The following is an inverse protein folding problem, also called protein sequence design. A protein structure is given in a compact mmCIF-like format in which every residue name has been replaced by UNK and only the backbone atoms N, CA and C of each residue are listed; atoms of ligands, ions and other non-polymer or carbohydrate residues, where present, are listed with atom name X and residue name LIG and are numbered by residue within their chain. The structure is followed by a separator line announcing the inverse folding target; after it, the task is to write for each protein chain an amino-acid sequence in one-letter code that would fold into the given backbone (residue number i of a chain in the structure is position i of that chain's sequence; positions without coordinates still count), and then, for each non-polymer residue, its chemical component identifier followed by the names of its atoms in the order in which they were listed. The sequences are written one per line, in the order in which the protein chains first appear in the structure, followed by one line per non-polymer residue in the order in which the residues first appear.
data_IF_122211908152
#
_entry.id   IF_122211908152
#
_cell.length_a   1.000
_cell.length_b   1.000
_cell.length_c   1.000
_cell.angle_alpha   90.00
_cell.angle_beta   90.00
_cell.angle_gamma   90.00
#
_symmetry.space_group_name_H-M   'P 1'
#
loop_
_entity.id
_entity.type
_entity.pdbx_description
1 polymer ?
#
# COMPACT_ATOMS: atom_id res chain seq x y z
N UNK A 1 -9.66 25.68 -9.61
CA UNK A 1 -10.19 24.41 -10.37
C UNK A 1 -10.76 23.48 -8.94
N UNK A 2 -11.64 22.51 -9.47
CA UNK A 2 -12.49 21.66 -8.37
C UNK A 2 -11.71 20.56 -9.16
N UNK A 3 -11.17 20.09 -7.95
CA UNK A 3 -10.90 18.02 -8.01
C UNK A 3 -11.64 16.98 -7.61
N UNK A 4 -12.11 16.20 -7.73
CA UNK A 4 -13.07 15.19 -6.86
C UNK A 4 -12.49 13.35 -7.13
N UNK A 5 -11.35 13.25 -5.57
CA UNK A 5 -10.98 12.33 -5.50
C UNK A 5 -12.56 11.23 -4.59
N UNK A 6 -12.62 9.86 -5.27
CA UNK A 6 -13.92 8.89 -5.37
C UNK A 6 -13.08 7.79 -4.71
N UNK A 7 -12.85 7.64 -3.28
CA UNK A 7 -12.58 6.48 -2.94
C UNK A 7 -13.45 5.46 -1.97
N UNK A 8 -13.57 4.18 -2.17
CA UNK A 8 -14.22 2.98 -1.46
C UNK A 8 -13.83 2.69 0.24
N UNK A 9 -12.90 3.45 0.67
CA UNK A 9 -12.77 3.38 2.21
C UNK A 9 -12.88 4.59 3.13
N UNK A 10 -12.74 4.70 3.87
CA UNK A 10 -12.59 6.25 5.10
C UNK A 10 -12.40 5.29 6.48
N UNK A 11 -11.44 6.38 7.11
CA UNK A 11 -10.63 6.72 6.61
C UNK A 11 -9.89 6.88 4.98
N UNK A 12 -8.74 7.87 3.94
CA UNK A 12 -8.48 7.87 2.42
C UNK A 12 -7.24 7.14 3.24
N UNK A 13 -6.54 6.31 2.34
CA UNK A 13 -5.68 5.78 2.57
C UNK A 13 -4.09 7.18 2.75
N UNK A 14 -2.90 6.67 2.85
CA UNK A 14 -2.17 7.57 3.12
C UNK A 14 -1.75 8.01 1.53
N UNK A 15 -1.46 7.37 1.04
CA UNK A 15 -1.01 7.72 -0.36
C UNK A 15 -2.27 8.73 -1.28
N UNK A 16 -3.78 8.59 -1.01
CA UNK A 16 -4.05 9.46 -1.67
C UNK A 16 -4.33 10.85 -0.70
N UNK A 17 -3.68 10.61 0.70
CA UNK A 17 -3.49 11.70 1.54
C UNK A 17 -2.55 12.37 0.37
N UNK A 18 -1.48 12.46 0.29
CA UNK A 18 -0.29 13.04 -0.13
C UNK A 18 -1.03 13.34 -1.80
N UNK A 19 -1.39 12.32 -2.80
CA UNK A 19 -2.00 12.88 -3.80
C UNK A 19 -2.93 14.04 -3.70
N UNK A 20 -3.60 14.16 -2.80
CA UNK A 20 -4.51 15.53 -2.71
C UNK A 20 -3.52 16.40 -2.09
N UNK A 21 -3.01 16.51 -1.21
CA UNK A 21 -2.20 17.71 -0.67
C UNK A 21 -0.65 17.92 -1.75
N UNK A 22 -0.17 17.25 -2.56
CA UNK A 22 0.09 17.76 -3.58
C UNK A 22 -0.18 18.43 -4.48
N UNK A 23 -1.80 18.42 -5.04
CA UNK A 23 -2.39 18.84 -5.77
C UNK A 23 -2.63 20.17 -5.45
N UNK A 24 -3.22 20.39 -4.03
CA UNK A 24 -3.75 21.46 -3.21
C UNK A 24 -2.39 22.37 -3.39
N UNK A 25 -1.03 21.88 -2.96
CA UNK A 25 -0.21 22.75 -3.13
C UNK A 25 0.19 23.34 -4.42
N UNK A 26 0.56 22.44 -5.26
CA UNK A 26 0.95 22.60 -6.48
C UNK A 26 0.18 22.89 -7.98
N UNK A 27 -0.92 22.33 -7.90
CA UNK A 27 -1.79 22.86 -9.24
C UNK A 27 -2.90 24.18 -8.78
N UNK A 28 -2.23 25.00 -9.34
CA UNK A 28 -2.91 26.58 -9.22
C UNK A 28 -4.56 26.81 -8.79
N UNK A 29 -4.15 26.70 -7.70
CA UNK A 29 -5.49 27.24 -6.98
C UNK A 29 -6.66 25.95 -7.08
N UNK A 30 -6.00 24.67 -7.12
CA UNK A 30 -7.21 23.91 -7.20
C UNK A 30 -8.21 23.64 -5.69
N UNK A 31 -9.02 23.35 -5.34
CA UNK A 31 -9.91 22.82 -4.51
C UNK A 31 -10.17 21.15 -4.47
N UNK A 32 -9.46 20.76 -3.56
CA UNK A 32 -9.64 19.14 -3.86
C UNK A 32 -10.64 19.04 -2.71
N UNK A 33 -11.91 17.85 -2.86
CA UNK A 33 -12.69 17.25 -2.46
C UNK A 33 -12.34 16.10 -2.62
N UNK A 34 -12.89 15.37 -1.30
CA UNK A 34 -12.97 14.30 -1.24
C UNK A 34 -14.52 13.06 -1.00
N UNK A 35 -14.72 12.64 -1.62
CA UNK A 35 -15.78 11.43 -1.50
C UNK A 35 -15.17 9.81 -1.00
N UNK A 36 -15.84 10.13 0.00
CA UNK A 36 -15.08 8.44 0.88
C UNK A 36 -16.40 7.89 1.34
N UNK A 37 -16.40 6.51 1.28
CA UNK A 37 -17.22 5.30 1.82
C UNK A 37 -17.08 4.80 3.13
N UNK A 38 -17.40 5.37 4.06
CA UNK A 38 -17.44 4.43 6.16
C UNK A 38 -17.87 3.29 5.83
N UNK A 39 -17.65 2.43 5.66
CA UNK A 39 -18.32 0.98 5.29
C UNK A 39 -18.50 0.46 7.06
N UNK A 40 -17.10 0.75 7.84
CA UNK A 40 -17.25 -0.06 9.28
C UNK A 40 -17.59 1.55 10.35
N UNK A 41 -18.25 2.16 10.09
CA UNK A 41 -18.97 3.20 10.99
C UNK A 41 -17.82 3.41 11.69
N UNK A 42 -16.49 3.92 11.34
CA UNK A 42 -15.16 4.72 12.15
C UNK A 42 -15.21 6.24 12.60
N UNK A 43 -14.71 6.57 13.27
CA UNK A 43 -14.82 8.13 13.48
C UNK A 43 -14.78 8.78 12.75
N UNK A 44 -14.61 10.41 13.05
CA UNK A 44 -14.48 11.55 12.18
C UNK A 44 -13.06 12.00 12.04
N UNK A 45 -12.27 11.73 10.60
CA UNK A 45 -10.89 12.52 11.13
C UNK A 45 -11.20 14.28 11.04
N UNK A 46 -11.03 15.03 12.11
CA UNK A 46 -11.03 16.48 12.18
C UNK A 46 -10.15 16.78 11.49
N UNK A 47 -9.94 16.78 9.79
CA UNK A 47 -9.19 17.59 9.08
C UNK A 47 -9.47 18.60 8.45
N UNK A 48 -9.64 19.90 9.26
CA UNK A 48 -10.05 20.59 8.55
C UNK A 48 -9.47 21.67 7.03
N UNK A 49 -8.34 21.06 6.73
CA UNK A 49 -7.96 21.69 5.60
C UNK A 49 -8.76 20.83 4.41
N UNK A 50 -9.26 19.62 4.91
CA UNK A 50 -9.45 18.65 3.58
C UNK A 50 -11.16 18.88 3.41
N UNK A 51 -12.13 18.83 2.35
CA UNK A 51 -13.40 18.92 2.12
C UNK A 51 -13.85 17.65 2.28
N UNK A 52 -13.91 16.85 2.80
CA UNK A 52 -14.66 15.28 2.93
C UNK A 52 -16.71 15.34 2.59
N UNK A 53 -16.66 14.60 1.65
CA UNK A 53 -18.05 14.03 1.35
C UNK A 53 -17.69 12.43 1.97
N UNK A 54 -18.46 12.22 3.04
CA UNK A 54 -18.56 10.86 3.39
C UNK A 54 -20.08 10.23 3.21
N UNK A 55 -19.72 9.18 2.63
CA UNK A 55 -20.91 8.34 2.50
C UNK A 55 -21.33 7.27 3.69
N UNK A 56 -22.17 7.54 4.40
CA UNK A 56 -21.97 6.53 5.30
C UNK A 56 -23.19 5.18 5.10
N UNK A 57 -22.66 3.89 4.96
CA UNK A 57 -23.18 2.62 4.77
C UNK A 57 -22.78 1.70 5.24
N UNK A 58 -22.99 0.84 6.26
CA UNK A 58 -22.36 -0.74 6.50
C UNK A 58 -21.88 -1.52 5.30
N UNK A 59 -20.73 -2.02 5.12
CA UNK A 59 -20.81 -3.11 4.49
C UNK A 59 -19.58 -4.00 4.86
N UNK A 60 -20.16 -5.30 5.07
CA UNK A 60 -18.99 -5.69 5.86
C UNK A 60 -18.51 -6.35 4.85
N UNK A 61 -16.68 -6.29 5.20
CA UNK A 61 -15.74 -7.02 4.58
C UNK A 61 -15.98 -8.71 4.44
N UNK A 62 -15.85 -8.92 3.12
CA UNK A 62 -16.08 -10.64 2.65
C UNK A 62 -17.36 -10.75 2.33
N UNK A 63 -18.65 -9.85 2.20
CA UNK A 63 -19.85 -9.38 1.82
C UNK A 63 -19.67 -9.44 0.24
N UNK A 64 -20.07 -9.97 -0.63
CA UNK A 64 -19.69 -9.58 -2.21
C UNK A 64 -21.25 -9.01 -2.58
N UNK A 65 -22.21 -9.67 -1.88
CA UNK A 65 -23.40 -8.82 -2.17
C UNK A 65 -24.27 -7.54 -1.51
N UNK A 66 -23.98 -7.52 -0.03
CA UNK A 66 -24.18 -6.27 0.45
C UNK A 66 -23.17 -4.94 0.20
N UNK A 67 -21.88 -5.59 -0.34
CA UNK A 67 -21.15 -4.83 -1.23
C UNK A 67 -21.94 -4.35 -2.76
N UNK A 68 -22.18 -4.75 -3.38
CA UNK A 68 -22.61 -5.00 -4.73
C UNK A 68 -23.89 -3.65 -4.03
N UNK A 69 -24.99 -4.24 -3.53
CA UNK A 69 -25.75 -2.89 -2.75
C UNK A 69 -25.72 -1.61 -2.65
N UNK A 70 -24.75 -2.01 -1.70
CA UNK A 70 -23.98 -0.13 -1.60
C UNK A 70 -23.12 0.30 -2.07
N UNK A 71 -22.62 -0.05 -3.32
CA UNK A 71 -21.97 0.50 -4.55
C UNK A 71 -22.80 0.85 -5.47
N UNK A 72 -24.19 0.25 -5.61
CA UNK A 72 -25.42 1.19 -6.26
C UNK A 72 -25.65 2.88 -5.57
N UNK A 73 -26.19 2.46 -4.14
CA UNK A 73 -26.46 3.60 -3.56
C UNK A 73 -25.38 4.53 -3.25
N UNK A 74 -23.85 4.23 -3.33
CA UNK A 74 -22.77 5.15 -3.61
C UNK A 74 -22.60 5.94 -4.45
N UNK A 75 -23.28 5.36 -5.95
CA UNK A 75 -23.33 5.62 -7.23
C UNK A 75 -24.00 6.81 -7.13
N UNK A 76 -25.02 6.88 -6.57
CA UNK A 76 -26.38 8.32 -6.69
C UNK A 76 -26.33 9.01 -5.74
N UNK A 77 -24.94 8.33 -4.81
CA UNK A 77 -25.04 9.98 -3.64
C UNK A 77 -23.38 10.46 -4.43
N UNK A 78 -22.62 10.06 -5.27
CA UNK A 78 -21.17 10.72 -6.06
C UNK A 78 -22.12 11.02 -7.03
N UNK A 79 -23.48 10.79 -8.02
CA UNK A 79 -23.71 11.80 -8.76
C UNK A 79 -24.37 12.81 -8.35
N UNK A 80 -25.25 12.90 -7.16
CA UNK A 80 -25.42 14.48 -6.72
C UNK A 80 -24.15 15.05 -6.31
N UNK A 81 -23.25 14.70 -5.67
CA UNK A 81 -22.01 15.52 -5.51
C UNK A 81 -21.51 15.98 -6.76
N UNK A 82 -21.52 14.74 -7.67
CA UNK A 82 -20.34 15.16 -9.21
C UNK A 82 -21.50 16.55 -9.63
N UNK A 83 -22.95 16.28 -9.65
CA UNK A 83 -23.67 17.39 -10.05
C UNK A 83 -23.55 18.69 -9.28
N UNK A 84 -23.63 18.86 -8.16
CA UNK A 84 -23.45 20.04 -7.20
C UNK A 84 -21.97 20.54 -7.54
N UNK A 85 -20.77 20.08 -7.33
CA UNK A 85 -19.14 20.49 -7.27
C UNK A 85 -18.72 20.80 -9.11
N UNK A 86 -19.46 20.24 -10.11
CA UNK A 86 -18.90 19.59 -11.36
C UNK A 86 -17.15 20.55 -11.51
N UNK A 87 -16.59 18.91 -10.81
CA UNK A 87 -15.22 18.91 -10.88
C UNK A 87 -14.79 18.94 -12.01
N UNK A 88 -13.87 19.65 -12.39
CA UNK A 88 -12.88 19.29 -13.78
C UNK A 88 -12.34 17.98 -13.85
N UNK A 89 -11.52 17.58 -12.63
CA UNK A 89 -10.91 15.83 -12.54
C UNK A 89 -11.86 14.86 -11.73
N UNK A 90 -12.20 14.25 -11.82
CA UNK A 90 -12.42 12.99 -11.27
C UNK A 90 -11.11 12.35 -11.11
N UNK A 91 -10.88 11.79 -9.41
CA UNK A 91 -9.97 10.96 -9.09
C UNK A 91 -10.61 9.29 -8.89
N UNK A 92 -10.35 8.42 -9.52
CA UNK A 92 -10.94 7.17 -8.86
C UNK A 92 -10.18 6.30 -8.44
N UNK A 93 -9.62 6.12 -7.05
CA UNK A 93 -9.10 5.27 -6.32
C UNK A 93 -9.60 3.86 -5.96
N UNK A 94 -9.04 2.97 -6.99
CA UNK A 94 -9.62 1.33 -6.83
C UNK A 94 -10.05 1.24 -8.18
N UNK A 95 -10.51 -0.29 -8.71
CA UNK A 95 -11.19 0.02 -9.82
C UNK A 95 -12.63 -0.20 -9.99
N UNK A 96 -13.41 -0.40 -8.76
CA UNK A 96 -14.55 -0.46 -8.16
C UNK A 96 -14.92 1.25 -8.04
N UNK A 97 -14.05 2.00 -8.29
CA UNK A 97 -14.62 3.41 -8.24
C UNK A 97 -14.36 4.06 -9.76
N UNK A 98 -13.20 3.17 -10.55
CA UNK A 98 -13.04 3.86 -11.51
C UNK A 98 -14.25 3.29 -12.58
N UNK A 99 -14.95 2.15 -12.07
CA UNK A 99 -16.20 2.23 -12.90
C UNK A 99 -17.36 2.82 -12.87
N UNK A 100 -17.37 3.22 -11.44
CA UNK A 100 -18.30 4.56 -10.87
C UNK A 100 -18.42 6.06 -11.65
N UNK A 101 -16.96 5.87 -11.38
CA UNK A 101 -17.08 7.62 -11.85
C UNK A 101 -16.68 7.14 -13.58
N UNK A 102 -16.64 6.49 -14.70
CA UNK A 102 -16.63 6.27 -15.87
C UNK A 102 -18.03 6.44 -16.18
N UNK A 103 -19.23 6.16 -15.29
CA UNK A 103 -20.41 6.49 -15.59
C UNK A 103 -21.05 7.80 -15.09
N UNK A 104 -20.26 8.39 -14.22
CA UNK A 104 -20.42 9.50 -13.71
C UNK A 104 -19.88 10.55 -14.73
N UNK A 105 -18.71 10.49 -15.43
CA UNK A 105 -17.89 11.53 -15.82
C UNK A 105 -18.71 12.40 -17.44
N UNK A 106 -19.27 13.46 -17.04
CA UNK A 106 -19.28 14.28 -18.30
C UNK A 106 -18.16 14.07 -19.41
N UNK A 107 -18.75 14.98 -20.49
CA UNK A 107 -18.14 15.16 -21.38
C UNK A 107 -16.84 16.15 -21.55
N UNK A 108 -17.21 17.22 -20.50
CA UNK A 108 -16.17 18.43 -20.08
C UNK A 108 -15.29 17.88 -19.06
N UNK A 109 -15.40 17.02 -18.28
CA UNK A 109 -14.81 15.90 -17.34
C UNK A 109 -13.20 15.58 -18.25
N UNK A 110 -12.16 15.13 -17.05
CA UNK A 110 -11.27 14.12 -17.00
C UNK A 110 -11.64 13.24 -16.19
N UNK A 111 -10.88 12.15 -16.46
CA UNK A 111 -10.98 10.71 -15.37
C UNK A 111 -9.88 10.43 -15.28
N UNK A 112 -9.56 10.63 -14.21
CA UNK A 112 -7.97 10.25 -13.55
C UNK A 112 -8.47 8.86 -13.42
N UNK A 113 -6.94 7.79 -13.26
CA UNK A 113 -7.84 6.25 -12.60
C UNK A 113 -6.01 5.89 -11.76
N UNK A 114 -6.45 6.25 -10.20
CA UNK A 114 -5.45 5.76 -9.51
C UNK A 114 -5.41 4.09 -9.73
N UNK A 115 -4.28 3.81 -9.90
CA UNK A 115 -4.41 2.15 -9.81
C UNK A 115 -3.48 1.54 -8.25
N UNK A 116 -4.42 1.72 -7.59
CA UNK A 116 -3.37 0.88 -6.34
C UNK A 116 -2.97 -0.64 -6.40
N UNK A 117 -4.21 -1.27 -6.59
CA UNK A 117 -4.28 -2.93 -7.05
C UNK A 117 -4.48 -3.07 -7.92
N UNK A 118 -4.14 -4.37 -8.46
CA UNK A 118 -4.96 -5.02 -9.58
C UNK A 118 -6.43 -5.58 -9.02
N UNK A 119 -7.43 -5.38 -10.24
CA UNK A 119 -8.39 -6.40 -9.79
C UNK A 119 -7.92 -7.89 -9.49
N UNK A 120 -8.51 -8.62 -8.41
CA UNK A 120 -7.99 -9.93 -8.06
C UNK A 120 -9.54 -11.03 -7.59
N UNK A 121 -9.70 -11.58 -7.84
CA UNK A 121 -10.55 -12.76 -7.75
C UNK A 121 -10.37 -14.08 -7.57
N UNK A 122 -10.20 -14.85 -6.52
CA UNK A 122 -10.19 -16.08 -6.75
C UNK A 122 -10.45 -17.50 -7.88
N UNK A 123 -12.12 -16.99 -8.51
CA UNK A 123 -12.27 -17.73 -9.25
C UNK A 123 -12.16 -17.18 -10.74
N UNK A 124 -11.47 -17.83 -11.70
CA UNK A 124 -10.65 -17.29 -12.73
C UNK A 124 -12.19 -16.34 -14.00
N UNK A 125 -13.16 -17.03 -13.33
CA UNK A 125 -14.02 -16.63 -13.90
C UNK A 125 -14.57 -14.97 -13.60
N UNK A 126 -14.24 -15.35 -11.86
CA UNK A 126 -14.92 -13.58 -12.30
C UNK A 126 -14.01 -12.70 -12.35
N UNK A 127 -12.31 -13.05 -12.48
CA UNK A 127 -11.48 -12.38 -12.60
C UNK A 127 -11.52 -11.73 -14.31
N UNK A 128 -12.10 -12.51 -15.11
CA UNK A 128 -12.38 -12.21 -16.58
C UNK A 128 -13.63 -11.38 -16.50
N UNK A 129 -14.22 -11.62 -15.62
CA UNK A 129 -15.66 -9.84 -15.91
C UNK A 129 -14.82 -9.01 -14.86
N UNK A 130 -13.94 -8.89 -13.98
CA UNK A 130 -13.36 -7.77 -13.66
C UNK A 130 -12.82 -7.35 -14.22
N UNK A 131 -11.75 -8.05 -15.29
CA UNK A 131 -10.99 -7.24 -16.30
C UNK A 131 -11.82 -6.59 -17.66
N UNK A 132 -12.61 -7.39 -17.35
CA UNK A 132 -13.85 -6.85 -18.92
C UNK A 132 -14.22 -5.42 -18.19
N UNK A 133 -14.83 -5.14 -16.66
CA UNK A 133 -15.30 -4.06 -16.22
C UNK A 133 -14.24 -3.25 -16.67
N UNK A 134 -13.13 -3.65 -16.01
CA UNK A 134 -12.35 -2.72 -15.86
C UNK A 134 -11.47 -2.15 -17.09
N UNK A 135 -11.72 -2.73 -17.87
CA UNK A 135 -11.04 -2.31 -19.56
C UNK A 135 -12.01 -1.36 -20.30
N UNK A 136 -13.87 -1.70 -20.14
CA UNK A 136 -14.47 -1.28 -20.34
C UNK A 136 -14.53 0.27 -19.65
N UNK A 137 -14.46 0.20 -18.84
CA UNK A 137 -14.27 1.83 -17.75
C UNK A 137 -12.61 2.61 -18.17
N UNK A 138 -12.07 2.10 -18.46
CA UNK A 138 -10.83 2.74 -19.14
C UNK A 138 -10.67 3.41 -20.43
N UNK A 139 -11.97 3.19 -21.09
CA UNK A 139 -12.31 3.50 -22.87
C UNK A 139 -12.28 5.15 -22.03
N UNK A 140 -13.01 5.30 -20.85
CA UNK A 140 -13.86 6.70 -20.72
C UNK A 140 -12.57 7.36 -19.76
N UNK A 141 -11.38 7.04 -19.33
CA UNK A 141 -10.08 7.45 -18.91
C UNK A 141 -9.22 7.99 -19.21
N UNK A 142 -8.53 9.26 -18.95
CA UNK A 142 -7.64 9.91 -19.83
C UNK A 142 -6.43 10.03 -19.26
N UNK A 143 -5.73 9.51 -17.97
CA UNK A 143 -4.95 9.03 -17.15
C UNK A 143 -4.78 8.08 -16.45
N UNK A 144 -4.14 7.39 -16.37
CA UNK A 144 -3.83 5.91 -15.06
C UNK A 144 -2.21 6.91 -14.60
N UNK A 145 -2.14 6.45 -13.39
CA UNK A 145 -1.59 6.68 -12.30
C UNK A 145 -1.15 5.21 -11.44
N UNK A 146 -0.22 4.63 -11.82
CA UNK A 146 0.53 3.10 -11.20
C UNK A 146 0.80 3.50 -9.65
N UNK A 147 0.83 2.65 -8.61
CA UNK A 147 0.99 2.64 -7.72
C UNK A 147 2.30 1.44 -7.83
N UNK A 148 2.45 1.03 -8.92
CA UNK A 148 3.68 -0.01 -8.91
C UNK A 148 4.00 -0.18 -10.63
N UNK A 149 5.25 0.10 -10.88
CA UNK A 149 5.99 0.11 -12.07
C UNK A 149 5.44 -1.40 -12.79
N UNK A 150 5.33 -2.41 -12.36
CA UNK A 150 5.31 -3.42 -12.24
C UNK A 150 3.82 -3.73 -13.11
N UNK A 151 2.73 -2.80 -12.76
CA UNK A 151 1.73 -3.15 -13.38
C UNK A 151 1.44 -2.50 -14.40
N UNK A 152 2.06 -1.59 -15.09
CA UNK A 152 2.30 -0.59 -16.19
C UNK A 152 2.15 -1.64 -17.41
N UNK A 153 3.12 -2.79 -18.01
CA UNK A 153 2.72 -3.99 -18.60
C UNK A 153 1.34 -5.04 -19.25
N UNK A 154 0.81 -4.37 -17.81
CA UNK A 154 -1.24 -4.91 -18.19
C UNK A 154 -2.02 -4.15 -18.40
N UNK A 155 -1.24 -3.27 -18.85
CA UNK A 155 -1.84 -2.10 -19.47
C UNK A 155 -1.58 -1.27 -20.72
N UNK A 156 -0.85 -1.85 -21.45
CA UNK A 156 -0.31 -2.02 -22.85
C UNK A 156 -1.62 -1.32 -23.90
N UNK A 157 -2.70 -2.18 -23.86
CA UNK A 157 -3.75 -1.63 -24.37
C UNK A 157 -4.21 -0.62 -24.44
N UNK A 158 -3.81 0.32 -23.41
CA UNK A 158 -4.19 1.32 -22.70
C UNK A 158 -3.51 2.42 -23.91
N UNK A 159 -4.34 3.39 -24.66
CA UNK A 159 -4.00 4.36 -25.88
C UNK A 159 -3.65 5.89 -24.83
N UNK A 160 -4.08 6.16 -23.67
CA UNK A 160 -4.17 7.03 -22.81
C UNK A 160 -2.76 7.72 -22.03
N UNK A 161 -2.87 8.14 -21.08
CA UNK A 161 -2.03 8.91 -20.63
C UNK A 161 -1.10 8.10 -19.58
N UNK A 162 0.04 7.79 -19.17
CA UNK A 162 0.33 6.64 -17.97
C UNK A 162 1.30 7.58 -17.38
N UNK A 163 1.46 7.06 -16.37
CA UNK A 163 2.66 7.81 -15.24
C UNK A 163 2.88 6.75 -13.66
N UNK A 164 3.72 6.24 -13.52
CA UNK A 164 4.23 5.63 -11.93
C UNK A 164 4.46 6.60 -11.27
N UNK A 165 3.91 6.60 -9.86
CA UNK A 165 3.70 7.64 -8.86
C UNK A 165 3.73 6.05 -7.77
N UNK A 166 4.96 5.68 -7.68
CA UNK A 166 5.42 4.50 -6.09
C UNK A 166 5.06 5.35 -5.28
N UNK A 167 4.58 4.52 -4.23
CA UNK A 167 4.30 5.16 -2.72
C UNK A 167 5.66 5.25 -1.76
N UNK A 168 6.77 6.34 -2.73
CA UNK A 168 7.79 6.67 -1.97
C UNK A 168 7.51 7.34 -0.24
N UNK A 169 8.18 7.05 0.54
CA UNK A 169 8.43 7.83 1.72
C UNK A 169 8.42 9.42 1.69
N UNK A 170 7.69 9.91 2.49
CA UNK A 170 7.90 11.60 2.91
C UNK A 170 9.17 11.53 3.71
N UNK A 171 9.98 13.07 3.46
CA UNK A 171 11.14 13.39 3.99
C UNK A 171 10.79 13.85 5.44
N UNK A 172 11.22 13.80 6.36
CA UNK A 172 11.04 13.71 7.75
C UNK A 172 11.97 15.29 8.07
N UNK A 173 10.89 15.91 8.67
CA UNK A 173 11.51 17.45 8.51
C UNK A 173 11.89 17.79 10.15
N UNK A 174 11.23 16.62 11.18
CA UNK A 174 11.96 17.23 12.15
C UNK A 174 11.81 15.88 13.22
N UNK A 175 12.66 15.62 14.25
CA UNK A 175 13.04 15.03 14.72
C UNK A 175 12.02 14.47 16.31
N UNK A 176 11.73 13.77 16.30
CA UNK A 176 10.56 13.12 17.28
C UNK A 176 11.14 12.76 18.48
N UNK A 177 10.96 12.62 19.37
CA UNK A 177 11.14 12.07 20.42
C UNK A 177 11.40 10.56 20.50
N UNK A 178 11.98 9.69 20.56
CA UNK A 178 12.01 8.26 20.76
C UNK A 178 11.17 7.68 21.61
N UNK A 179 9.77 7.04 20.82
CA UNK A 179 8.49 6.26 21.59
C UNK A 179 9.02 4.82 21.91
N UNK A 180 9.43 4.15 20.82
CA UNK A 180 9.68 2.40 20.74
C UNK A 180 11.46 2.04 21.18
N UNK A 181 11.54 1.13 22.29
CA UNK A 181 12.73 0.81 22.68
C UNK A 181 12.24 -0.64 22.39
N UNK A 182 13.66 -1.33 22.15
CA UNK A 182 13.57 -2.75 22.21
C UNK A 182 15.00 -3.05 22.38
N UNK A 183 15.61 -3.68 23.25
CA UNK A 183 16.72 -4.58 23.36
C UNK A 183 16.93 -6.01 23.32
N UNK A 184 17.88 -6.61 22.79
CA UNK A 184 18.10 -8.25 22.57
C UNK A 184 19.25 -8.28 21.65
N UNK A 185 20.47 -9.41 22.16
CA UNK A 185 21.75 -9.55 21.76
C UNK A 185 21.28 -10.27 20.40
N UNK A 186 20.06 -10.89 20.31
CA UNK A 186 19.70 -12.12 18.88
C UNK A 186 19.39 -10.90 18.21
N UNK A 187 19.27 -11.70 16.63
CA UNK A 187 18.44 -10.70 15.60
C UNK A 187 17.44 -10.62 15.60
N UNK A 188 17.09 -10.10 15.24
CA UNK A 188 15.54 -9.08 15.86
C UNK A 188 14.89 -8.83 13.58
N UNK A 189 14.23 -9.72 13.94
CA UNK A 189 12.70 -9.68 12.36
C UNK A 189 11.61 -9.21 12.90
N UNK A 190 11.63 -7.97 12.25
CA UNK A 190 10.40 -7.44 12.56
C UNK A 190 8.93 -7.53 11.30
N UNK A 191 8.10 -7.47 11.83
CA UNK A 191 6.80 -7.45 10.79
C UNK A 191 6.30 -6.38 11.27
N UNK A 192 6.19 -5.20 10.35
CA UNK A 192 5.23 -3.90 10.67
C UNK A 192 4.31 -3.34 9.42
N UNK A 193 2.89 -3.41 10.18
CA UNK A 193 1.69 -2.82 9.04
C UNK A 193 0.65 -3.76 9.65
N UNK A 194 0.07 -3.92 8.69
CA UNK A 194 -1.50 -4.62 9.26
C UNK A 194 -0.84 -5.89 9.33
N UNK A 195 -1.41 -6.49 10.65
CA UNK A 195 -1.41 -8.26 10.73
C UNK A 195 -2.30 -8.58 9.60
N UNK A 196 -2.31 -9.96 8.62
CA UNK A 196 -3.08 -10.19 7.49
C UNK A 196 -2.39 -10.87 7.27
N UNK A 197 -2.71 -12.42 6.09
CA UNK A 197 -2.29 -13.81 6.28
C UNK A 197 -1.30 -14.14 6.85
N UNK A 198 -2.38 -14.69 7.83
CA UNK A 198 -1.77 -15.62 9.12
C UNK A 198 -0.95 -16.84 8.66
N UNK A 199 -1.49 -17.44 7.88
CA UNK A 199 -0.29 -18.97 7.70
C UNK A 199 1.00 -18.36 6.70
N UNK A 200 1.41 -17.51 6.29
CA UNK A 200 2.70 -16.74 6.11
C UNK A 200 3.15 -16.35 7.42
N UNK A 201 2.76 -15.95 8.56
CA UNK A 201 3.24 -15.40 9.23
C UNK A 201 3.32 -16.60 10.86
N UNK A 202 2.99 -17.44 10.50
CA UNK A 202 3.01 -18.47 10.81
C UNK A 202 3.82 -19.37 10.53
N UNK A 203 4.25 -19.59 9.04
CA UNK A 203 5.58 -20.44 8.93
C UNK A 203 7.12 -19.30 9.32
N UNK A 204 7.11 -18.17 9.47
CA UNK A 204 8.28 -17.28 9.74
C UNK A 204 7.89 -17.96 11.49
N UNK A 205 6.66 -17.82 12.22
CA UNK A 205 6.80 -18.27 13.70
C UNK A 205 7.44 -19.84 13.70
N UNK A 206 6.61 -20.47 13.34
CA UNK A 206 6.92 -21.76 13.02
C UNK A 206 8.64 -22.06 12.97
N UNK A 207 9.28 -21.78 11.72
CA UNK A 207 10.62 -21.62 10.82
C UNK A 207 11.51 -21.20 11.68
N UNK A 208 11.59 -20.24 13.15
CA UNK A 208 12.33 -19.85 13.75
C UNK A 208 12.92 -20.71 15.29
N UNK A 209 12.25 -21.71 15.70
CA UNK A 209 11.94 -22.30 16.95
C UNK A 209 13.44 -23.02 17.20
N UNK A 210 14.21 -22.58 18.26
CA UNK A 210 15.48 -23.08 18.74
C UNK A 210 16.68 -22.57 17.65
N UNK A 211 16.23 -21.52 16.51
CA UNK A 211 17.27 -20.25 16.33
C UNK A 211 17.68 -19.65 17.34
N UNK A 212 18.62 -18.63 17.65
CA UNK A 212 18.81 -17.45 18.06
C UNK A 212 18.39 -15.85 17.61
N UNK A 213 17.48 -16.31 17.60
CA UNK A 213 16.46 -14.84 16.82
C UNK A 213 14.68 -14.49 17.38
N UNK A 214 14.69 -13.53 17.29
CA UNK A 214 13.54 -12.90 17.86
C UNK A 214 12.49 -12.31 16.75
N UNK A 215 11.43 -12.07 16.71
CA UNK A 215 9.96 -12.08 16.16
C UNK A 215 9.06 -10.97 16.73
N UNK A 216 9.55 -10.21 16.12
CA UNK A 216 8.62 -8.35 16.59
C UNK A 216 7.67 -8.17 15.91
N UNK A 217 6.47 -8.57 16.67
CA UNK A 217 5.12 -7.84 15.34
C UNK A 217 4.71 -6.60 15.98
N UNK A 218 4.55 -5.58 14.91
CA UNK A 218 4.27 -4.43 14.78
C UNK A 218 3.11 -4.10 13.96
N UNK A 219 1.83 -3.69 14.83
CA UNK A 219 0.71 -3.31 14.24
C UNK A 219 -0.71 -4.29 14.57
N UNK A 220 -2.07 -4.09 13.88
CA UNK A 220 -2.71 -4.68 14.32
C UNK A 220 -3.68 -5.33 12.60
N UNK A 221 -4.94 -6.10 13.14
CA UNK A 221 -5.40 -5.95 11.35
C UNK A 221 -6.50 -7.43 11.91
N UNK A 222 -7.17 -7.77 11.00
CA UNK A 222 -8.19 -9.78 10.75
C UNK A 222 -7.71 -10.80 11.77
N UNK A 223 -5.93 -10.29 11.57
CA UNK A 223 -5.42 -12.04 11.91
C UNK A 223 -4.99 -11.44 12.94
N UNK A 224 -5.04 -10.41 14.01
CA UNK A 224 -4.21 -10.17 14.81
C UNK A 224 -4.18 -10.69 16.05
N UNK A 225 -5.43 -11.23 16.36
CA UNK A 225 -6.16 -11.95 17.50
C UNK A 225 -5.79 -13.25 16.94
N UNK A 226 -5.74 -13.75 16.50
CA UNK A 226 -5.27 -15.07 15.78
C UNK A 226 -3.90 -15.25 15.91
N UNK A 227 -3.31 -14.56 15.83
CA UNK A 227 -1.22 -14.95 15.30
C UNK A 227 -1.30 -14.64 17.48
N UNK A 228 -1.75 -13.56 17.90
CA UNK A 228 -1.77 -13.49 19.28
C UNK A 228 -1.91 -14.39 20.24
N UNK A 229 -2.84 -15.51 19.85
CA UNK A 229 -3.13 -16.93 20.92
C UNK A 229 -2.58 -17.63 20.24
N UNK A 230 -1.25 -17.78 18.66
CA UNK A 230 -1.18 -18.74 18.39
C UNK A 230 0.41 -18.90 19.12
N UNK A 231 1.31 -17.28 19.43
CA UNK A 231 1.99 -17.03 19.94
C UNK A 231 2.09 -17.37 21.47
N UNK A 232 1.46 -17.36 21.84
CA UNK A 232 1.07 -17.19 23.54
C UNK A 232 2.41 -17.77 24.39
N UNK A 233 2.58 -18.95 23.97
CA UNK A 233 3.56 -20.01 24.80
C UNK A 233 5.13 -19.90 24.13
N UNK A 234 5.09 -18.31 22.58
CA UNK A 234 6.37 -18.62 22.08
C UNK A 234 7.28 -17.40 22.54
N UNK A 235 8.38 -17.54 23.35
CA UNK A 235 9.47 -16.20 24.27
C UNK A 235 10.05 -15.93 22.89
N UNK A 236 10.44 -16.13 21.85
CA UNK A 236 11.08 -15.77 20.76
C UNK A 236 10.31 -15.05 20.11
N UNK A 237 8.55 -14.73 20.22
CA UNK A 237 7.94 -13.98 19.33
C UNK A 237 7.60 -12.86 20.67
N UNK A 238 7.23 -11.71 20.01
CA UNK A 238 6.81 -10.17 20.66
C UNK A 238 6.34 -9.30 19.96
N UNK A 239 4.69 -9.26 20.74
CA UNK A 239 3.56 -8.52 20.03
C UNK A 239 3.29 -7.40 20.43
N UNK A 240 3.77 -5.94 19.65
CA UNK A 240 3.68 -5.21 19.91
C UNK A 240 2.10 -4.12 19.93
N UNK A 241 2.00 -4.63 18.81
CA UNK A 241 0.47 -4.10 18.58
C UNK A 241 0.18 -2.97 18.01
N UNK A 242 -0.48 -1.59 17.11
CA UNK A 242 -0.77 -0.58 17.03
C UNK A 242 0.52 0.35 17.67
N UNK A 243 0.85 0.70 16.08
CA UNK A 243 1.88 2.09 17.02
C UNK A 243 1.46 3.18 16.13
N UNK A 244 1.85 4.47 16.47
CA UNK A 244 1.61 5.32 15.38
C UNK A 244 3.10 5.68 14.66
N UNK A 245 2.33 5.87 13.44
CA UNK A 245 3.05 6.07 12.19
C UNK A 245 4.19 7.01 12.41
N UNK A 246 4.15 8.16 12.85
CA UNK A 246 5.15 9.37 12.78
C UNK A 246 6.13 8.57 13.98
N UNK A 247 6.10 7.80 14.91
CA UNK A 247 7.27 6.59 15.58
C UNK A 247 7.82 5.67 14.87
N UNK A 248 7.57 5.47 13.45
CA UNK A 248 7.56 4.61 12.68
C UNK A 248 9.38 4.14 12.67
N UNK A 249 10.10 4.99 12.40
CA UNK A 249 11.53 5.08 12.28
C UNK A 249 12.16 4.64 13.12
N UNK A 250 11.58 4.41 14.70
CA UNK A 250 12.08 4.11 16.35
C UNK A 250 12.36 2.67 15.98
N UNK A 251 10.67 1.95 15.33
CA UNK A 251 10.87 0.43 14.83
C UNK A 251 11.90 -0.48 14.41
N UNK A 252 12.13 0.51 13.24
CA UNK A 252 13.23 0.03 12.08
C UNK A 252 14.24 0.26 12.99
N UNK A 253 14.66 1.46 13.50
CA UNK A 253 16.07 1.45 14.47
C UNK A 253 16.05 -0.22 15.34
N UNK A 254 14.77 -0.37 15.99
CA UNK A 254 14.98 -1.93 16.49
C UNK A 254 15.11 -2.87 16.17
N UNK A 255 15.06 -2.67 14.72
CA UNK A 255 14.76 -4.28 13.78
C UNK A 255 16.24 -4.53 12.98
N UNK A 256 16.67 -5.83 13.05
CA UNK A 256 17.82 -6.07 11.70
C UNK A 256 17.48 -6.20 10.69
N UNK A 257 16.25 -7.07 10.44
CA UNK A 257 15.85 -7.21 9.00
C UNK A 257 14.21 -7.40 9.12
N UNK A 258 13.73 -6.75 8.11
CA UNK A 258 12.22 -6.47 7.97
C UNK A 258 11.43 -7.61 7.15
N UNK A 259 10.26 -8.13 8.23
CA UNK A 259 10.10 -9.49 7.18
C UNK A 259 8.77 -8.85 6.19
N UNK A 260 8.89 -8.66 4.95
CA UNK A 260 7.52 -8.10 3.76
C UNK A 260 7.30 -9.30 3.42
N UNK A 261 7.52 -10.63 3.49
CA UNK A 261 6.70 -11.73 2.88
C UNK A 261 5.62 -11.81 2.71
N UNK A 262 4.57 -11.68 1.84
CA UNK A 262 3.10 -11.73 1.15
C UNK A 262 3.50 -12.92 0.22
N UNK A 263 1.44 -13.49 0.34
CA UNK A 263 1.38 -14.81 -0.49
C UNK A 263 1.70 -14.40 -1.89
N UNK A 264 2.59 -14.90 -2.11
CA UNK A 264 2.71 -14.88 -3.30
C UNK A 264 2.13 -15.52 -4.77
N UNK A 265 1.60 -16.40 -4.71
CA UNK A 265 0.31 -16.75 -4.84
C UNK A 265 -1.05 -16.18 -5.11
N UNK A 266 -1.05 -14.87 -4.75
CA UNK A 266 -2.23 -13.75 -4.52
C UNK A 266 -1.45 -12.75 -6.01
N UNK A 267 -2.41 -12.88 -7.19
CA UNK A 267 -2.00 -12.51 -8.36
C UNK A 267 -1.80 -10.59 -8.10
N UNK A 268 -2.04 -9.99 -6.93
CA UNK A 268 -1.58 -8.38 -6.98
C UNK A 268 -0.37 -8.47 -6.33
N UNK A 269 0.17 -9.13 -5.41
CA UNK A 269 1.14 -9.54 -4.71
C UNK A 269 2.27 -9.81 -5.60
N UNK A 270 2.14 -10.69 -6.71
CA UNK A 270 2.82 -10.70 -7.52
C UNK A 270 3.72 -9.62 -8.11
N UNK A 271 2.79 -8.40 -8.41
CA UNK A 271 2.88 -7.10 -8.69
C UNK A 271 3.41 -5.51 -8.15
N UNK A 272 2.58 -5.94 -7.01
CA UNK A 272 2.65 -5.06 -6.14
C UNK A 272 3.93 -4.57 -5.76
N UNK A 273 4.17 -3.29 -5.17
CA UNK A 273 5.71 -2.98 -4.34
C UNK A 273 4.85 -2.71 -2.95
N UNK A 274 5.46 -2.89 -1.83
CA UNK A 274 4.61 -3.06 -0.51
C UNK A 274 5.47 -1.65 -0.23
N UNK A 275 4.93 -0.97 0.82
CA UNK A 275 5.45 0.48 1.54
C UNK A 275 6.87 0.16 2.26
N UNK A 276 6.62 -1.22 2.55
CA UNK A 276 8.16 -1.82 3.55
C UNK A 276 9.52 -1.86 2.77
N UNK A 277 9.19 -1.86 1.42
CA UNK A 277 10.42 -2.09 0.23
C UNK A 277 10.90 -0.09 0.51
N UNK A 278 10.32 0.64 0.33
CA UNK A 278 10.79 1.90 0.20
C UNK A 278 11.01 2.30 1.78
N UNK A 279 10.63 2.06 2.86
CA UNK A 279 10.83 2.04 3.83
C UNK A 279 12.30 1.71 4.45
N UNK A 280 12.74 0.46 3.76
CA UNK A 280 14.01 -0.58 4.20
C UNK A 280 15.25 0.26 3.56
N UNK A 281 14.78 1.03 2.06
CA UNK A 281 15.64 1.99 1.68
C UNK A 281 15.35 3.12 2.59
N UNK A 282 15.04 4.04 3.47
CA UNK A 282 14.71 5.05 3.89
C UNK A 282 15.22 4.71 5.27
N UNK A 283 15.27 4.08 6.10
CA UNK A 283 15.95 3.68 7.59
C UNK A 283 17.28 2.30 7.36
N UNK A 284 17.08 1.95 6.09
CA UNK A 284 18.63 1.07 5.79
C UNK A 284 18.54 0.03 6.70
N UNK A 285 17.12 -0.85 6.73
CA UNK A 285 16.91 -2.07 6.75
C UNK A 285 17.05 -2.85 5.93
N UNK A 286 17.62 -3.84 5.59
CA UNK A 286 17.21 -5.12 4.67
C UNK A 286 16.05 -5.85 5.10
N UNK A 287 14.93 -5.98 3.85
CA UNK A 287 13.93 -6.54 3.80
C UNK A 287 14.15 -8.25 3.59
N UNK A 288 13.03 -9.18 4.16
CA UNK A 288 12.87 -10.36 3.75
C UNK A 288 11.71 -10.43 2.64
N UNK A 289 11.75 -10.35 1.84
CA UNK A 289 10.09 -10.84 0.81
C UNK A 289 10.06 -11.84 0.18
N UNK A 290 8.81 -12.20 -0.63
CA UNK A 290 8.62 -13.33 -1.52
C UNK A 290 8.77 -13.40 -2.76
N UNK A 291 9.54 -14.92 -2.97
CA UNK A 291 9.94 -15.29 -4.18
C UNK A 291 8.73 -15.05 -5.25
N UNK A 292 9.28 -15.14 -6.51
CA UNK A 292 8.04 -15.32 -7.21
C UNK A 292 7.10 -14.64 -7.41
N UNK A 293 8.21 -13.21 -7.03
CA UNK A 293 7.26 -11.58 -7.26
C UNK A 293 8.11 -10.92 -8.23
N UNK A 294 7.80 -9.67 -8.67
CA UNK A 294 8.75 -8.83 -9.39
C UNK A 294 9.53 -7.91 -9.02
N UNK A 295 9.15 -7.97 -7.39
CA UNK A 295 9.98 -7.04 -6.84
C UNK A 295 11.01 -8.19 -6.28
N UNK A 296 11.09 -9.56 -5.78
CA UNK A 296 12.10 -10.31 -5.82
C UNK A 296 13.53 -10.37 -6.81
N UNK A 297 12.69 -10.28 -7.85
CA UNK A 297 13.76 -9.79 -8.88
C UNK A 297 15.07 -8.97 -8.69
N UNK A 298 14.33 -7.38 -8.20
CA UNK A 298 14.76 -6.14 -8.02
C UNK A 298 15.62 -6.58 -6.73
N UNK A 299 15.11 -6.91 -5.39
CA UNK A 299 16.05 -7.33 -4.25
C UNK A 299 16.96 -7.86 -4.52
N UNK A 300 17.19 -9.02 -5.41
CA UNK A 300 18.27 -9.85 -5.70
C UNK A 300 19.29 -9.30 -6.78
N UNK A 301 19.03 -8.72 -7.55
CA UNK A 301 19.78 -7.66 -8.70
C UNK A 301 20.47 -6.68 -8.22
N UNK A 302 19.62 -5.71 -6.91
CA UNK A 302 20.16 -4.55 -6.41
C UNK A 302 21.40 -4.81 -5.01
N UNK A 303 21.08 -6.34 -4.36
CA UNK A 303 21.31 -6.98 -2.99
C UNK A 303 21.05 -6.20 -2.28
N UNK A 304 19.85 -5.89 -1.89
CA UNK A 304 19.62 -4.93 -0.71
C UNK A 304 18.62 -6.05 0.37
N UNK A 305 18.61 -7.25 0.20
CA UNK A 305 17.42 -7.62 1.00
C UNK A 305 17.72 -9.22 0.19
N UNK A 306 16.69 -10.02 1.25
CA UNK A 306 16.85 -11.67 1.08
C UNK A 306 15.31 -12.04 0.68
N UNK A 307 15.28 -13.35 -0.30
CA UNK A 307 14.15 -13.56 -0.84
C UNK A 307 13.84 -15.06 -0.49
N UNK A 308 12.81 -15.69 -0.35
CA UNK A 308 12.02 -16.55 0.32
C UNK A 308 10.73 -16.96 -0.14
N UNK A 309 10.36 -18.46 -0.56
CA UNK A 309 9.40 -18.90 -0.30
C UNK A 309 8.43 -18.58 0.59
N UNK A 310 7.60 -17.91 0.70
CA UNK A 310 6.44 -18.02 1.91
C UNK A 310 6.15 -19.08 2.53
N UNK A 311 5.77 -20.11 1.23
CA UNK A 311 5.24 -21.14 1.81
C UNK A 311 5.93 -22.41 2.05
N UNK A 312 7.46 -22.47 2.00
CA UNK A 312 8.88 -22.80 2.44
C UNK A 312 8.83 -22.97 4.09
N UNK A 313 8.66 -23.62 4.76
CA UNK A 313 9.19 -23.01 6.33
C UNK A 313 10.78 -23.96 6.51
N UNK A 314 11.21 -25.01 5.40
CA UNK A 314 12.59 -25.32 5.61
C UNK A 314 13.28 -24.54 4.67
N UNK A 315 12.73 -23.43 3.73
CA UNK A 315 13.60 -22.32 2.86
C UNK A 315 13.89 -20.78 3.79
N UNK A 316 12.52 -20.60 4.77
CA UNK A 316 12.76 -19.68 5.95
C UNK A 316 13.71 -19.98 7.12
N UNK A 317 14.09 -21.00 7.50
CA UNK A 317 14.72 -21.65 8.81
C UNK A 317 16.08 -21.95 8.28
N UNK A 318 16.36 -21.78 7.13
CA UNK A 318 17.87 -21.93 6.62
C UNK A 318 18.21 -20.55 6.45
N UNK A 319 17.59 -19.35 5.27
CA UNK A 319 17.64 -18.35 5.18
C UNK A 319 18.06 -17.39 6.87
N UNK A 320 17.27 -17.79 7.38
CA UNK A 320 17.29 -17.20 9.11
C UNK A 320 18.68 -17.80 9.62
N UNK A 321 18.67 -18.78 9.76
CA UNK A 321 20.05 -19.34 10.00
C UNK A 321 21.77 -18.96 9.65
N UNK A 322 21.19 -18.94 7.83
CA UNK A 322 22.52 -18.37 7.43
C UNK A 322 22.58 -17.07 7.49
N UNK A 323 21.33 -16.09 7.80
CA UNK A 323 21.88 -14.48 8.39
C UNK A 323 22.15 -14.36 9.69
N UNK A 324 21.69 -15.55 10.58
CA UNK A 324 22.27 -15.59 12.10
C UNK A 324 24.10 -15.58 11.82
N UNK A 325 24.60 -16.58 11.31
CA UNK A 325 25.37 -17.13 11.24
C UNK A 325 26.31 -16.05 10.02
N UNK A 326 25.93 -15.35 9.21
CA UNK A 326 27.02 -14.24 7.90
C UNK A 326 25.82 -12.72 8.58
N UNK A 327 26.36 -12.48 9.75
CA UNK A 327 26.12 -10.31 10.22
C UNK A 327 26.71 -9.58 8.61
N UNK A 328 27.89 -9.95 8.66
CA UNK A 328 28.28 -9.03 7.17
C UNK A 328 27.66 -9.27 5.76
N UNK A 329 27.02 -10.17 5.58
CA UNK A 329 25.85 -10.26 4.40
C UNK A 329 25.02 -9.26 5.11
N UNK A 330 24.26 -9.22 6.29
CA UNK A 330 23.33 -8.08 6.70
C UNK A 330 23.85 -6.27 6.53
N UNK A 331 25.28 -6.51 6.87
CA UNK A 331 25.55 -5.38 6.99
C UNK A 331 26.33 -4.72 5.30
N UNK A 332 26.48 -5.66 4.48
CA UNK A 332 26.95 -5.66 2.87
C UNK A 332 25.12 -4.67 2.52
N UNK A 333 23.90 -5.62 2.72
CA UNK A 333 22.83 -5.05 1.81
C UNK A 333 22.35 -3.96 2.42
N UNK A 334 22.39 -2.98 3.74
CA UNK A 334 22.21 -2.33 4.99
C UNK A 334 23.41 -1.31 4.07
N UNK A 335 24.78 -1.34 4.04
CA UNK A 335 25.54 -0.53 2.84
C UNK A 335 24.99 -0.11 1.76
N UNK A 336 24.45 -0.90 0.84
CA UNK A 336 24.02 -1.21 -0.76
C UNK A 336 22.29 -0.54 -0.37
N UNK A 337 21.63 -0.61 0.62
CA UNK A 337 20.33 0.75 0.54
C UNK A 337 20.62 1.61 1.07
N UNK A 338 22.21 2.08 1.61
CA UNK A 338 22.48 3.54 2.14
C UNK A 338 22.77 4.43 1.15
N UNK A 339 23.27 3.33 -0.40
CA UNK A 339 23.79 4.58 -1.85
C UNK A 339 22.45 5.22 -2.34
N UNK A 340 21.18 4.21 -1.73
CA UNK A 340 19.86 4.98 -2.12
C UNK A 340 19.38 5.86 -1.71
N UNK A 341 19.42 5.83 -0.14
CA UNK A 341 19.17 6.93 0.79
C UNK A 341 19.06 7.95 0.47
N UNK A 342 18.02 8.96 0.40
CA UNK A 342 17.44 10.20 -0.30
C UNK A 342 17.44 10.61 -1.51
N UNK A 343 17.46 9.39 -2.28
CA UNK A 343 16.71 9.44 -3.95
C UNK A 343 15.54 8.87 -3.87
N UNK A 344 14.61 8.48 -2.91
CA UNK A 344 14.02 8.03 -2.92
C UNK A 344 12.40 8.37 -2.45
N UNK A 345 11.88 9.66 -2.70
CA UNK A 345 11.21 10.35 -1.49
C UNK A 345 9.91 10.58 -2.38
N UNK A 346 8.77 11.07 -1.61
CA UNK A 346 7.76 11.51 -2.26
C UNK A 346 7.76 12.79 -3.06
N UNK A 347 8.24 13.86 -2.78
CA UNK A 347 9.08 14.83 -3.59
C UNK A 347 9.25 15.08 -4.83
N UNK A 348 9.86 13.58 -4.96
CA UNK A 348 10.63 13.47 -6.48
C UNK A 348 9.47 13.31 -6.98
N UNK A 349 8.33 12.16 -6.85
CA UNK A 349 7.29 12.08 -7.35
C UNK A 349 6.19 13.42 -7.76
N UNK A 350 6.14 14.20 -7.02
CA UNK A 350 5.56 15.29 -6.64
C UNK A 350 5.44 16.27 -8.03
N UNK A 351 6.28 16.71 -9.07
CA UNK A 351 6.27 17.07 -10.19
C UNK A 351 6.23 16.83 -11.00
N UNK A 352 6.70 15.11 -11.25
CA UNK A 352 5.69 14.26 -11.93
C UNK A 352 4.13 14.30 -12.13
N UNK A 353 3.80 13.86 -10.95
CA UNK A 353 2.68 13.77 -10.45
C UNK A 353 1.88 15.34 -10.93
N UNK A 354 2.04 16.42 -10.62
CA UNK A 354 1.57 17.69 -11.02
C UNK A 354 1.67 17.57 -12.51
N UNK A 355 2.50 17.95 -12.94
CA UNK A 355 2.76 17.77 -14.55
C UNK A 355 1.54 16.44 -15.44
N UNK A 356 1.56 15.33 -14.93
CA UNK A 356 0.84 14.74 -15.28
C UNK A 356 -0.86 15.30 -15.41
N UNK A 357 -1.08 16.14 -14.38
CA UNK A 357 -2.31 16.87 -14.36
C UNK A 357 -2.57 17.69 -14.92
N UNK A 358 -1.45 18.91 -15.26
CA UNK A 358 -1.57 19.96 -16.13
C UNK A 358 -1.62 19.27 -17.72
N UNK A 359 -0.93 18.81 -18.10
CA UNK A 359 -1.35 18.00 -19.12
C UNK A 359 -2.68 17.12 -20.03
N UNK A 360 -3.58 17.18 -18.81
CA UNK A 360 -4.95 16.71 -18.66
C UNK A 360 -5.59 18.60 -19.34
N UNK A 361 -5.22 18.83 -18.95
CA UNK A 361 -5.91 20.77 -19.06
C UNK A 361 -5.93 21.51 -20.00
N UNK A 362 -4.39 20.70 -20.92
CA UNK A 362 -4.00 21.31 -21.80
C UNK A 362 -5.33 20.70 -22.96
#
# INVERSE_FOLDING_TARGET
MKVLLVDSSYPINTRNIRIVESLRKRLNQSEVHIAAWNRDGRFDIDDKDIKYHVFEKKAAYGNPLQKLIALFSYFFYLKRINASLQPKILIASHWDMLLLCSLLKSKDQKLVYENLDLPTAESSFVRKILDALEKRSLKNTDLIIFASRFFQQRYDFFSGSKVVIENLPITENALIEKKYFYESDKLKISFIGTVRYFDVMKNLVDSIVGLDVEVLFWGDGPDFARLKAYTSDNTQVKIFGSYEYNHIRDIYEVSDLVWAVYPSLDYNVKYAISNKFYECFKYCRPGIFATDTCLADVVKHEEIGFTVNPYDQQAIRKLIADAISNPELINKYKTNLGNFKGKRNWEDNESTLVNSFESLLR
#
